data_IF_097394287080
#
_entry.id   IF_097394287080
#
_cell.length_a   1.000
_cell.length_b   1.000
_cell.length_c   1.000
_cell.angle_alpha   90.00
_cell.angle_beta   90.00
_cell.angle_gamma   90.00
#
_symmetry.space_group_name_H-M   'P 1'
#
loop_
_entity.id
_entity.type
_entity.pdbx_description
1 polymer ?
#
# COMPACT_ATOMS: atom_id res chain seq x y z
N UNK A 1 3.86 20.74 3.02
CA UNK A 1 2.96 19.63 3.26
C UNK A 1 2.86 19.63 4.74
N UNK A 2 1.20 19.73 5.21
CA UNK A 2 1.69 19.33 6.74
C UNK A 2 1.54 17.91 7.46
N UNK A 3 1.76 17.88 8.45
CA UNK A 3 2.76 16.71 9.23
C UNK A 3 1.33 15.94 8.32
N UNK A 4 -0.08 16.16 8.93
CA UNK A 4 -0.88 15.61 8.97
C UNK A 4 -1.79 14.60 7.32
N UNK A 5 -1.10 15.35 6.48
CA UNK A 5 -1.01 15.01 5.04
C UNK A 5 -0.15 14.33 4.18
N UNK A 6 1.45 14.62 5.40
CA UNK A 6 2.42 13.75 5.61
C UNK A 6 2.55 12.34 6.25
N UNK A 7 1.94 12.34 7.09
CA UNK A 7 1.31 10.68 7.22
C UNK A 7 0.28 10.10 6.70
N UNK A 8 -0.71 10.94 6.36
CA UNK A 8 -1.99 9.98 5.47
C UNK A 8 -0.97 9.49 4.42
N UNK A 9 0.27 10.38 3.60
CA UNK A 9 0.04 10.06 2.29
C UNK A 9 1.39 8.73 2.55
N UNK A 10 2.22 8.78 3.62
CA UNK A 10 2.36 7.05 3.92
C UNK A 10 2.08 6.00 3.83
N UNK A 11 1.06 6.66 4.81
CA UNK A 11 0.00 5.24 4.78
C UNK A 11 -0.80 4.71 4.07
N UNK A 12 -0.67 5.56 2.99
CA UNK A 12 -1.48 4.97 1.45
C UNK A 12 -0.44 4.67 1.18
N UNK A 13 0.88 4.88 0.85
CA UNK A 13 1.50 4.15 0.03
C UNK A 13 2.03 2.71 0.74
N UNK A 14 2.37 2.58 2.25
CA UNK A 14 2.47 1.11 2.51
C UNK A 14 0.61 0.82 2.09
N UNK A 15 -0.12 1.13 2.51
CA UNK A 15 -1.56 0.29 2.44
C UNK A 15 -1.18 -0.25 0.62
N UNK A 16 -0.94 0.59 -0.28
CA UNK A 16 -0.85 0.56 -1.49
C UNK A 16 -0.10 -1.00 -2.16
N UNK A 17 1.04 -1.19 -1.48
CA UNK A 17 1.84 -1.88 -1.34
C UNK A 17 1.75 -3.04 -1.17
N UNK A 18 1.31 -2.94 0.10
CA UNK A 18 0.50 -4.34 0.87
C UNK A 18 -0.67 -5.01 -0.07
N UNK A 19 -1.26 -4.20 -0.76
CA UNK A 19 -2.33 -4.63 -1.26
C UNK A 19 -1.86 -5.32 -2.76
N UNK A 20 -0.76 -4.70 -3.64
CA UNK A 20 -0.54 -5.48 -4.50
C UNK A 20 0.46 -6.48 -4.86
N UNK A 21 0.77 -6.50 -3.43
CA UNK A 21 1.69 -7.91 -3.30
C UNK A 21 0.67 -9.06 -3.05
N UNK A 22 -0.72 -8.48 -2.50
CA UNK A 22 -1.69 -9.50 -2.10
C UNK A 22 -2.38 -9.44 -3.32
N UNK A 23 -2.70 -9.19 -4.21
CA UNK A 23 -3.06 -9.45 -5.71
C UNK A 23 -1.67 -10.17 -6.52
N UNK A 24 -0.95 -10.12 -6.27
CA UNK A 24 0.00 -10.69 -6.97
C UNK A 24 -0.09 -12.16 -7.02
N UNK A 25 0.09 -12.42 -5.65
CA UNK A 25 -0.24 -13.79 -4.78
C UNK A 25 -1.58 -14.81 -4.98
N UNK A 26 -2.10 -13.80 -5.44
CA UNK A 26 -3.90 -14.41 -5.65
C UNK A 26 -3.54 -14.92 -7.10
N UNK A 27 -3.19 -14.27 -7.74
CA UNK A 27 -2.77 -14.07 -9.53
C UNK A 27 -2.05 -15.51 -10.34
N UNK A 28 -1.20 -16.15 -8.70
CA UNK A 28 0.11 -16.67 -9.33
C UNK A 28 -0.06 -18.06 -7.71
N UNK A 29 -1.24 -18.52 -7.94
CA UNK A 29 -1.68 -19.90 -7.03
C UNK A 29 -0.61 -21.23 -7.40
N UNK A 30 0.82 -21.05 -6.17
CA UNK A 30 1.07 -22.21 -6.34
C UNK A 30 0.54 -23.65 -5.87
#
# INVERSE_FOLDING_TARGET
MSKSIKHLVTLALFTAMALTIFVIEAQIPV
#
